data_IF_238014661359
#
_entry.id   IF_238014661359
#
_cell.length_a   1.000
_cell.length_b   1.000
_cell.length_c   1.000
_cell.angle_alpha   90.00
_cell.angle_beta   90.00
_cell.angle_gamma   90.00
#
_symmetry.space_group_name_H-M   'P 1'
#
loop_
_entity.id
_entity.type
_entity.pdbx_description
1 polymer ?
#
# COMPACT_ATOMS: atom_id res chain seq x y z
N UNK A 1 4.38 -10.43 13.39
CA UNK A 1 2.87 -10.60 12.87
C UNK A 1 3.56 -9.81 11.98
N UNK A 2 3.42 -9.93 9.99
CA UNK A 2 3.99 -8.79 9.40
C UNK A 2 3.10 -7.51 8.46
N UNK A 3 1.51 -8.07 9.27
CA UNK A 3 0.98 -7.08 8.93
C UNK A 3 0.67 -5.87 9.75
N UNK A 4 1.68 -5.90 10.98
CA UNK A 4 1.17 -5.02 11.78
C UNK A 4 1.62 -3.50 11.60
N UNK A 5 2.78 -3.16 10.86
CA UNK A 5 2.75 -2.24 10.02
C UNK A 5 3.26 -1.96 9.01
N UNK A 6 1.98 -1.50 8.00
CA UNK A 6 2.13 -1.30 6.57
C UNK A 6 2.55 -0.17 5.96
N UNK A 7 2.74 0.50 5.11
CA UNK A 7 2.69 1.30 3.91
C UNK A 7 1.95 0.86 3.07
N UNK A 8 0.85 1.64 2.39
CA UNK A 8 -0.45 1.01 1.74
C UNK A 8 0.12 1.33 -0.01
N UNK A 9 -0.73 1.17 -0.74
CA UNK A 9 -0.08 0.94 -2.21
C UNK A 9 -0.91 2.19 -2.75
N UNK A 10 0.38 3.04 -3.12
CA UNK A 10 -0.45 4.56 -3.76
C UNK A 10 0.21 4.49 -4.92
N UNK A 11 -0.73 5.02 -6.04
CA UNK A 11 -0.31 5.59 -7.49
C UNK A 11 0.21 6.76 -7.45
N UNK A 12 1.61 6.18 -8.36
CA UNK A 12 2.47 7.28 -8.34
C UNK A 12 3.42 7.61 -7.77
N UNK A 13 3.72 7.36 -6.26
CA UNK A 13 3.92 7.26 -4.71
C UNK A 13 4.86 5.81 -4.77
N UNK A 14 4.48 4.99 -4.49
CA UNK A 14 5.01 3.68 -3.97
C UNK A 14 5.78 2.72 -5.34
N UNK A 15 6.53 3.20 -6.75
CA UNK A 15 7.18 2.53 -6.89
C UNK A 15 8.46 2.44 -6.56
N UNK A 16 9.46 1.66 -6.79
CA UNK A 16 9.85 0.78 -6.65
C UNK A 16 11.40 1.53 -6.32
N UNK A 17 11.17 2.71 -6.69
CA UNK A 17 12.50 4.00 -6.37
C UNK A 17 11.83 4.25 -4.52
N UNK A 18 10.48 4.58 -4.63
CA UNK A 18 9.74 4.95 -2.86
C UNK A 18 10.20 3.83 -2.34
N UNK A 19 10.34 2.72 -2.58
CA UNK A 19 10.11 1.42 -1.78
C UNK A 19 11.45 1.13 -1.22
N UNK A 20 12.13 1.37 -1.75
CA UNK A 20 13.78 0.82 -1.75
C UNK A 20 13.82 2.09 -0.73
N UNK A 21 14.13 3.27 -0.66
CA UNK A 21 13.87 4.50 0.19
C UNK A 21 13.24 4.69 1.26
N UNK A 22 11.76 3.94 1.50
CA UNK A 22 11.39 3.07 2.62
C UNK A 22 11.68 2.48 3.11
N UNK A 23 12.58 1.60 2.74
CA UNK A 23 13.04 0.76 3.35
C UNK A 23 14.14 0.66 4.12
N UNK A 24 15.11 1.86 3.83
CA UNK A 24 16.17 2.83 4.04
C UNK A 24 15.70 2.85 5.68
N UNK A 25 14.37 3.28 5.88
CA UNK A 25 13.71 3.79 6.85
C UNK A 25 13.20 2.96 8.08
N UNK A 26 12.60 2.22 7.44
CA UNK A 26 12.06 0.30 8.57
C UNK A 26 12.71 -0.46 7.72
N UNK A 27 12.84 -1.81 8.37
CA UNK A 27 12.73 -2.95 7.96
C UNK A 27 12.05 -3.80 7.84
N UNK A 28 11.04 -3.84 9.27
CA UNK A 28 9.85 -4.78 9.43
C UNK A 28 8.54 -4.32 8.38
N UNK A 29 8.61 -3.04 8.27
CA UNK A 29 7.59 -2.67 7.70
C UNK A 29 6.90 -3.45 6.44
N UNK A 30 5.83 -3.97 6.28
CA UNK A 30 5.19 -4.58 4.86
C UNK A 30 4.91 -3.31 3.98
N UNK A 31 5.58 -3.51 2.69
CA UNK A 31 5.76 -2.67 1.80
C UNK A 31 5.07 -2.84 0.52
N UNK A 32 4.14 -1.87 0.33
CA UNK A 32 3.59 -2.81 -1.05
C UNK A 32 4.03 -2.05 -2.47
N UNK A 33 3.65 -2.61 -3.64
CA UNK A 33 3.73 -2.29 -5.03
C UNK A 33 2.40 -0.74 -4.94
N UNK A 34 2.79 -0.15 -6.24
CA UNK A 34 1.37 0.51 -7.05
C UNK A 34 0.37 -0.67 -7.39
N UNK A 35 -0.71 -0.29 -7.38
CA UNK A 35 -1.93 -1.40 -8.06
C UNK A 35 -1.65 -1.24 -9.49
N UNK A 36 -1.45 -2.83 -9.72
CA UNK A 36 -0.96 -3.13 -11.75
C UNK A 36 -2.47 -4.21 -11.48
N UNK A 37 -2.61 -3.76 -12.95
CA UNK A 37 -3.76 -4.57 -13.65
C UNK A 37 -3.21 -6.14 -13.78
N UNK A 38 -4.35 -7.01 -13.90
CA UNK A 38 -3.80 -8.16 -14.24
C UNK A 38 -3.84 -8.35 -15.36
N UNK A 39 -4.63 -8.02 -16.65
CA UNK A 39 -4.02 -7.82 -17.65
C UNK A 39 -3.24 -7.06 -18.40
N UNK A 40 -2.00 -6.35 -17.71
CA UNK A 40 -0.93 -5.43 -17.50
C UNK A 40 -0.45 -6.20 -17.14
N UNK A 41 -0.34 -7.46 -16.31
CA UNK A 41 0.90 -8.30 -16.55
C UNK A 41 0.79 -9.15 -17.25
N UNK A 42 -0.35 -9.64 -17.96
CA UNK A 42 -0.47 -11.01 -18.67
C UNK A 42 0.13 -10.64 -20.08
N UNK A 43 -0.33 -9.14 -20.65
CA UNK A 43 0.13 -8.87 -21.59
C UNK A 43 0.86 -7.87 -21.82
N UNK A 44 1.59 -7.61 -20.71
CA UNK A 44 3.25 -6.16 -21.30
C UNK A 44 4.56 -6.94 -20.41
N UNK A 45 5.60 -6.31 -20.30
CA UNK A 45 6.84 -6.48 -19.93
C UNK A 45 7.11 -6.64 -18.63
N UNK A 46 6.95 -8.32 -18.08
CA UNK A 46 6.94 -8.15 -17.00
C UNK A 46 7.57 -7.92 -16.10
N UNK A 47 9.18 -8.29 -16.78
CA UNK A 47 10.15 -7.45 -15.89
C UNK A 47 10.42 -6.21 -15.80
N UNK A 48 9.64 -5.21 -16.21
CA UNK A 48 9.29 -3.65 -16.26
C UNK A 48 8.99 -3.35 -15.00
N UNK A 49 7.29 -4.22 -15.06
CA UNK A 49 6.25 -3.94 -14.26
C UNK A 49 6.46 -4.99 -12.85
N UNK A 50 6.97 -5.39 -12.90
CA UNK A 50 7.04 -6.27 -11.08
C UNK A 50 8.67 -6.11 -11.00
N UNK A 51 9.59 -5.17 -11.29
CA UNK A 51 10.56 -4.79 -11.00
C UNK A 51 11.08 -3.91 -9.35
N UNK A 52 12.13 -4.75 -8.90
CA UNK A 52 11.87 -4.17 -7.69
C UNK A 52 13.44 -4.92 -6.94
N UNK A 53 13.97 -4.40 -5.97
CA UNK A 53 15.68 -4.31 -5.66
C UNK A 53 14.97 -5.94 -3.93
N UNK A 54 15.84 -6.52 -4.15
CA UNK A 54 15.71 -7.96 -3.14
C UNK A 54 16.06 -7.11 -1.34
N UNK A 55 16.29 -6.20 -1.49
CA UNK A 55 16.18 -5.53 -0.33
C UNK A 55 15.10 -4.45 0.03
N UNK A 56 14.04 -4.60 -0.68
CA UNK A 56 12.86 -3.72 -0.72
C UNK A 56 11.85 -4.73 0.19
N UNK A 57 12.12 -5.88 0.57
CA UNK A 57 11.37 -7.05 1.05
C UNK A 57 11.40 -6.56 2.75
N UNK A 58 10.04 -7.29 3.67
CA UNK A 58 9.05 -7.75 2.88
C UNK A 58 8.14 -6.89 2.28
N UNK A 59 7.99 -7.66 1.25
CA UNK A 59 7.19 -6.81 0.05
C UNK A 59 5.65 -7.75 -0.95
N UNK A 60 4.61 -7.05 -1.12
CA UNK A 60 3.43 -7.33 -1.38
C UNK A 60 3.24 -6.34 -2.46
N UNK A 61 2.69 -7.31 -2.87
CA UNK A 61 2.53 -6.29 -4.94
C UNK A 61 0.38 -6.26 -4.37
N UNK A 62 0.08 -5.65 -4.84
CA UNK A 62 -1.22 -5.12 -5.29
C UNK A 62 -1.66 -5.23 -6.63
N UNK A 63 -2.53 -5.96 -6.70
CA UNK A 63 -3.58 -6.32 -8.29
C UNK A 63 -4.58 -5.42 -7.82
N UNK A 64 -5.11 -5.48 -8.95
CA UNK A 64 -5.96 -4.86 -9.66
C UNK A 64 -7.36 -5.56 -10.88
N UNK A 65 -7.97 -5.99 -10.93
CA UNK A 65 -8.78 -6.95 -12.03
C UNK A 65 -10.29 -7.14 -11.22
N UNK A 66 -10.73 -7.74 -12.12
CA UNK A 66 -12.41 -8.61 -12.11
C UNK A 66 -12.72 -9.98 -12.27
N UNK A 67 -11.58 -10.67 -13.13
CA UNK A 67 -11.72 -11.65 -13.53
C UNK A 67 -10.94 -12.77 -13.15
N UNK A 68 -11.19 -13.90 -12.28
CA UNK A 68 -11.11 -14.86 -11.56
C UNK A 68 -9.85 -15.54 -12.00
N UNK A 69 -9.62 -15.99 -13.60
CA UNK A 69 -8.43 -16.36 -14.04
C UNK A 69 -7.67 -15.76 -14.23
N UNK A 70 -7.66 -14.42 -14.77
CA UNK A 70 -6.62 -13.48 -15.09
C UNK A 70 -6.03 -13.10 -13.63
N UNK A 71 -6.91 -12.71 -12.90
CA UNK A 71 -5.86 -12.62 -11.63
C UNK A 71 -4.99 -14.03 -10.62
N UNK A 72 -5.83 -15.51 -11.33
CA UNK A 72 -4.98 -16.37 -10.63
C UNK A 72 -3.56 -16.34 -11.45
N UNK A 73 -3.54 -16.30 -12.52
CA UNK A 73 -2.35 -16.28 -13.51
C UNK A 73 -1.66 -15.23 -13.42
N UNK A 74 -1.93 -13.79 -13.18
CA UNK A 74 -0.99 -12.73 -12.27
C UNK A 74 -0.69 -13.13 -11.17
N UNK A 75 -1.13 -13.53 -10.21
CA UNK A 75 -1.26 -14.14 -9.09
C UNK A 75 0.36 -15.08 -9.23
N UNK A 76 0.12 -15.96 -10.13
CA UNK A 76 1.33 -17.05 -10.29
C UNK A 76 2.38 -16.11 -10.78
N UNK A 77 2.73 -15.87 -11.67
CA UNK A 77 3.40 -14.77 -12.31
C UNK A 77 4.13 -13.75 -10.82
N UNK A 78 3.41 -13.08 -10.04
CA UNK A 78 3.81 -12.39 -8.99
C UNK A 78 4.55 -13.38 -7.61
N UNK A 79 4.12 -14.53 -7.69
CA UNK A 79 4.72 -15.43 -6.66
C UNK A 79 6.55 -15.54 -7.33
N UNK A 80 6.09 -16.20 -7.86
CA UNK A 80 7.59 -16.85 -9.38
C UNK A 80 8.53 -15.38 -9.14
N UNK A 81 8.06 -14.48 -9.81
CA UNK A 81 8.92 -13.00 -9.43
C UNK A 81 8.91 -12.16 -8.31
N UNK A 82 9.14 -13.34 -6.77
CA UNK A 82 9.46 -13.65 -5.32
C UNK A 82 8.68 -12.47 -4.41
N UNK A 83 7.29 -12.04 -5.12
CA UNK A 83 6.18 -11.69 -3.92
C UNK A 83 6.08 -12.58 -2.67
N UNK A 84 5.81 -11.68 -1.31
CA UNK A 84 5.62 -12.78 -0.73
C UNK A 84 4.08 -12.10 -0.11
N UNK A 85 3.47 -11.81 -0.71
CA UNK A 85 1.73 -11.53 -0.54
C UNK A 85 1.42 -10.92 -1.47
N UNK A 86 0.67 -11.05 -1.94
CA UNK A 86 -0.42 -10.80 -3.24
C UNK A 86 -1.84 -10.21 -2.25
N UNK A 87 -2.43 -8.72 -2.65
CA UNK A 87 -3.36 -8.07 -2.16
C UNK A 87 -3.93 -7.89 -3.16
N UNK A 88 -5.45 -8.20 -3.12
CA UNK A 88 -6.37 -7.69 -3.96
C UNK A 88 -6.98 -6.37 -3.91
N UNK A 89 -7.00 -5.54 -5.05
CA UNK A 89 -7.62 -4.28 -4.21
C UNK A 89 -9.16 -3.95 -4.73
N UNK A 90 -10.25 -3.65 -3.79
CA UNK A 90 -11.42 -3.58 -4.03
C UNK A 90 -12.14 -2.43 -3.38
N UNK A 91 -10.94 -1.32 -2.57
CA UNK A 91 -10.94 -0.32 -2.47
C UNK A 91 -11.19 1.15 -3.25
N UNK A 92 -10.39 1.37 -4.71
CA UNK A 92 -10.27 2.37 -4.94
C UNK A 92 -11.43 3.03 -5.97
N UNK A 93 -11.71 4.55 -5.86
CA UNK A 93 -12.95 4.57 -6.27
C UNK A 93 -12.97 5.45 -7.34
N UNK A 94 -11.43 5.55 -8.09
CA UNK A 94 -11.24 6.05 -9.49
C UNK A 94 -11.70 5.59 -10.97
N UNK A 95 -12.49 6.99 -10.91
CA UNK A 95 -13.04 6.43 -12.53
C UNK A 95 -12.70 5.75 -13.77
N UNK A 96 -11.42 5.52 -13.96
CA UNK A 96 -10.49 4.79 -14.25
C UNK A 96 -10.58 3.37 -13.82
N UNK A 97 -10.86 2.87 -12.71
CA UNK A 97 -10.86 1.60 -12.16
C UNK A 97 -12.74 1.28 -12.33
N UNK A 98 -13.52 2.03 -11.65
CA UNK A 98 -14.93 1.84 -12.16
C UNK A 98 -15.30 1.13 -13.69
N UNK A 99 -14.57 1.90 -14.59
CA UNK A 99 -14.91 1.93 -16.07
C UNK A 99 -13.95 0.31 -16.28
N UNK A 100 -13.25 -0.23 -15.77
CA UNK A 100 -12.67 -1.60 -15.71
C UNK A 100 -13.33 -2.60 -15.35
N UNK A 101 -14.28 -1.99 -14.19
CA UNK A 101 -15.79 -2.95 -13.38
C UNK A 101 -14.66 -3.34 -12.29
N UNK A 102 -13.66 -3.04 -11.64
CA UNK A 102 -12.84 -3.30 -10.32
C UNK A 102 -12.67 -2.12 -9.36
N UNK A 103 -11.53 -2.50 -8.14
CA UNK A 103 -11.63 -1.82 -7.10
C UNK A 103 -12.91 -1.09 -6.03
N UNK A 104 -13.37 -0.11 -5.65
CA UNK A 104 -14.51 -0.17 -4.45
C UNK A 104 -15.78 -0.69 -5.28
N UNK A 105 -15.85 -0.69 -6.77
CA UNK A 105 -17.00 -1.02 -7.14
C UNK A 105 -17.32 -2.84 -6.94
N UNK A 106 -16.51 -3.18 -6.60
CA UNK A 106 -16.47 -4.72 -6.62
C UNK A 106 -16.74 -4.90 -4.89
N UNK A 107 -17.07 -3.88 -4.00
CA UNK A 107 -17.91 -3.95 -2.82
C UNK A 107 -19.47 -4.27 -3.00
N UNK A 108 -19.76 -4.39 -3.64
CA UNK A 108 -20.90 -4.63 -4.96
C UNK A 108 -21.33 -6.24 -5.08
N UNK A 109 -20.07 -6.85 -5.47
CA UNK A 109 -20.24 -8.00 -5.90
C UNK A 109 -19.11 -9.39 -4.34
N UNK A 110 -19.25 -9.10 -3.44
CA UNK A 110 -18.60 -9.82 -2.69
C UNK A 110 -18.56 -11.32 -3.26
N UNK A 111 -19.75 -12.39 -3.77
CA UNK A 111 -19.86 -13.15 -4.45
C UNK A 111 -18.50 -13.24 -5.63
N UNK A 112 -18.61 -12.40 -6.34
CA UNK A 112 -17.06 -12.36 -7.76
C UNK A 112 -15.87 -12.18 -6.88
N UNK A 113 -15.62 -11.07 -5.79
CA UNK A 113 -14.67 -10.68 -4.81
C UNK A 113 -14.47 -12.36 -4.30
N UNK A 114 -15.26 -12.95 -3.65
CA UNK A 114 -14.64 -14.31 -3.13
C UNK A 114 -14.27 -15.39 -4.29
N UNK A 115 -15.23 -15.63 -5.48
CA UNK A 115 -14.61 -16.24 -6.37
C UNK A 115 -13.36 -15.86 -7.26
N UNK A 116 -12.50 -14.43 -7.01
CA UNK A 116 -11.68 -14.08 -7.46
C UNK A 116 -10.41 -14.87 -6.68
N UNK A 117 -10.89 -14.54 -5.29
CA UNK A 117 -10.02 -14.90 -3.80
C UNK A 117 -9.69 -16.49 -3.71
N UNK A 118 -10.85 -17.23 -4.22
CA UNK A 118 -10.59 -18.35 -3.79
C UNK A 118 -9.41 -19.11 -5.50
N UNK A 119 -9.64 -18.59 -6.65
CA UNK A 119 -9.15 -19.01 -7.62
C UNK A 119 -7.82 -18.71 -7.53
N UNK A 120 -7.52 -17.12 -6.96
CA UNK A 120 -5.94 -16.57 -7.01
C UNK A 120 -5.37 -17.95 -5.77
N UNK A 121 -5.73 -18.24 -4.50
CA UNK A 121 -5.40 -18.99 -3.39
C UNK A 121 -5.08 -20.63 -3.35
N UNK A 122 -6.35 -21.06 -4.83
CA UNK A 122 -5.87 -22.14 -5.02
C UNK A 122 -4.41 -22.43 -6.55
N UNK A 123 -4.05 -20.94 -6.70
CA UNK A 123 -2.66 -21.14 -7.93
C UNK A 123 -1.30 -20.76 -7.04
N UNK A 124 -1.21 -19.86 -5.96
CA UNK A 124 -0.39 -19.64 -5.26
C UNK A 124 -0.48 -20.10 -3.69
N UNK A 125 0.71 -20.25 -3.08
CA UNK A 125 1.43 -21.03 -1.83
C UNK A 125 1.40 -19.69 -0.99
N UNK A 126 1.58 -18.08 -1.25
CA UNK A 126 1.62 -17.11 -0.82
C UNK A 126 0.16 -16.22 0.00
N UNK A 127 0.47 -15.71 1.10
CA UNK A 127 -1.03 -14.99 1.32
C UNK A 127 -1.62 -14.08 0.16
N UNK A 128 -2.82 -14.42 0.64
CA UNK A 128 -3.38 -13.75 -0.75
C UNK A 128 -4.47 -12.78 0.56
N UNK A 129 -4.61 -11.79 -0.13
CA UNK A 129 -5.49 -10.27 1.29
C UNK A 129 -5.83 -9.35 0.22
N UNK A 130 -6.95 -9.02 1.29
CA UNK A 130 -7.57 -7.97 0.60
C UNK A 130 -7.57 -6.53 0.98
N UNK A 131 -7.86 -5.42 0.57
CA UNK A 131 -7.67 -4.31 0.52
C UNK A 131 -9.08 -3.89 0.39
N UNK A 132 -9.93 -3.63 0.91
CA UNK A 132 -11.25 -2.91 0.87
C UNK A 132 -11.73 -1.68 1.63
N UNK A 133 -12.59 -0.95 1.86
CA UNK A 133 -13.30 0.06 2.32
C UNK A 133 -14.21 -0.33 3.31
N UNK A 134 -14.86 0.60 4.27
CA UNK A 134 -16.30 0.11 5.35
C UNK A 134 -17.36 0.53 4.45
N UNK A 135 -17.37 0.57 3.08
CA UNK A 135 -18.71 0.89 1.76
C UNK A 135 -18.82 1.38 1.12
N UNK A 136 -19.21 1.98 0.14
CA UNK A 136 -19.52 2.72 -1.02
C UNK A 136 -21.05 3.20 -1.04
N UNK A 137 -20.98 4.07 -1.51
CA UNK A 137 -22.12 5.22 -2.01
C UNK A 137 -22.97 5.27 -0.54
N UNK A 138 -24.53 4.57 -0.94
CA UNK A 138 -25.14 4.33 0.06
C UNK A 138 -25.30 3.09 1.07
N UNK A 139 -24.24 2.19 0.82
CA UNK A 139 -24.70 0.85 1.55
C UNK A 139 -24.39 0.71 2.87
N UNK A 140 -25.19 0.51 3.26
CA UNK A 140 -25.05 0.05 5.06
C UNK A 140 -23.72 -0.32 5.41
N UNK A 141 -23.28 0.17 6.29
CA UNK A 141 -21.55 0.15 6.64
C UNK A 141 -21.72 -1.24 7.62
N UNK A 142 -22.97 -1.41 8.49
CA UNK A 142 -22.60 -2.48 9.17
C UNK A 142 -23.10 -4.26 8.53
N UNK A 143 -24.12 -4.00 7.90
CA UNK A 143 -24.56 -5.60 7.54
C UNK A 143 -24.23 -6.08 6.72
N UNK A 144 -24.11 -4.63 5.26
CA UNK A 144 -23.02 -5.17 4.28
C UNK A 144 -21.49 -5.61 4.53
N UNK A 145 -21.03 -4.91 4.95
CA UNK A 145 -19.63 -4.96 5.36
C UNK A 145 -19.34 -6.65 5.87
N UNK A 146 -20.27 -6.46 6.84
CA UNK A 146 -20.03 -8.03 7.38
C UNK A 146 -20.30 -9.38 6.71
N UNK A 147 -21.13 -9.44 5.61
CA UNK A 147 -21.85 -10.06 4.52
C UNK A 147 -20.31 -10.21 3.81
N UNK A 148 -20.21 -8.85 3.59
CA UNK A 148 -18.59 -8.78 2.66
C UNK A 148 -17.24 -9.68 3.23
N UNK A 149 -17.46 -9.20 4.22
CA UNK A 149 -16.28 -9.84 5.21
C UNK A 149 -16.27 -11.16 5.22
N UNK A 150 -17.54 -12.09 5.67
CA UNK A 150 -18.01 -13.32 5.90
C UNK A 150 -17.95 -14.29 4.76
N UNK A 151 -18.31 -13.84 3.24
CA UNK A 151 -18.54 -14.41 2.14
C UNK A 151 -17.26 -14.17 1.44
N UNK A 152 -16.18 -13.32 1.93
CA UNK A 152 -15.07 -13.38 1.11
C UNK A 152 -14.02 -14.47 2.07
N UNK A 153 -14.39 -14.31 3.36
CA UNK A 153 -13.32 -15.13 4.51
C UNK A 153 -13.91 -16.54 4.27
N UNK A 154 -14.59 -17.01 3.92
CA UNK A 154 -15.17 -17.82 3.34
C UNK A 154 -14.24 -18.68 2.81
N UNK A 155 -13.96 -17.82 1.45
CA UNK A 155 -12.85 -18.42 0.39
C UNK A 155 -11.31 -18.58 0.92
N UNK A 156 -11.53 -18.08 2.03
CA UNK A 156 -10.01 -17.82 2.37
C UNK A 156 -9.07 -17.08 2.98
N UNK A 157 -9.42 -15.87 2.58
CA UNK A 157 -9.06 -14.66 3.03
C UNK A 157 -8.55 -14.29 4.20
N UNK A 158 -8.19 -14.37 4.59
CA UNK A 158 -7.67 -14.22 6.33
C UNK A 158 -7.34 -12.68 6.60
N UNK A 159 -6.94 -12.16 5.97
CA UNK A 159 -6.38 -10.91 6.26
C UNK A 159 -6.84 -9.56 5.42
N UNK A 160 -7.56 -8.77 5.50
CA UNK A 160 -8.66 -7.86 5.36
C UNK A 160 -7.59 -5.76 5.53
N UNK A 161 -7.26 -5.33 4.86
CA UNK A 161 -6.85 -4.05 4.96
C UNK A 161 -8.26 -2.97 4.95
N UNK A 162 -8.44 -2.57 5.71
CA UNK A 162 -9.67 -2.14 5.59
C UNK A 162 -9.52 -0.12 6.00
N UNK A 163 -9.71 0.03 4.61
CA UNK A 163 -9.53 2.24 4.71
C UNK A 163 -10.94 2.47 5.36
N UNK A 164 -10.89 2.83 6.91
CA UNK A 164 -12.27 3.28 7.57
C UNK A 164 -12.96 4.57 6.96
N UNK A 165 -13.67 4.87 5.40
CA UNK A 165 -13.77 5.36 4.94
C UNK A 165 -14.72 4.76 3.97
N UNK A 166 -16.21 5.44 3.66
CA UNK A 166 -16.87 5.15 2.58
C UNK A 166 -16.04 5.54 1.26
N UNK A 167 -16.59 4.85 0.35
CA UNK A 167 -16.08 5.59 -1.02
C UNK A 167 -17.76 6.21 -1.53
N UNK A 168 -17.51 7.13 -2.35
CA UNK A 168 -18.66 7.72 -3.33
C UNK A 168 -18.05 7.60 -4.55
N UNK A 169 -18.76 6.87 -5.29
CA UNK A 169 -18.76 6.19 -6.85
C UNK A 169 -18.53 7.34 -7.28
N UNK A 170 -19.62 8.38 -7.20
CA UNK A 170 -20.16 9.81 -8.30
C UNK A 170 -19.55 10.61 -7.20
N UNK A 171 -19.45 12.09 -7.94
CA UNK A 171 -19.34 12.82 -7.60
C UNK A 171 -18.15 13.69 -6.98
N UNK A 172 -16.99 12.69 -6.27
CA UNK A 172 -16.25 12.58 -5.56
C UNK A 172 -14.93 12.29 -6.00
N UNK A 173 -13.91 13.16 -6.04
CA UNK A 173 -12.55 12.60 -6.87
C UNK A 173 -12.04 11.59 -6.06
N UNK A 174 -11.03 11.16 -6.47
CA UNK A 174 -10.05 9.91 -5.42
C UNK A 174 -9.61 10.68 -4.76
N UNK A 175 -9.06 11.92 -4.39
CA UNK A 175 -8.57 12.67 -3.57
C UNK A 175 -9.50 13.19 -2.57
N UNK A 176 -10.78 13.87 -2.46
CA UNK A 176 -11.95 14.51 -1.81
C UNK A 176 -12.49 12.65 -1.04
N UNK A 177 -12.73 11.49 -1.94
CA UNK A 177 -12.48 10.32 -1.24
C UNK A 177 -12.12 9.47 -0.34
N UNK A 178 -10.48 10.29 -0.15
CA UNK A 178 -9.89 10.08 1.08
C UNK A 178 -9.88 11.41 2.23
N UNK A 179 -10.69 12.48 1.45
CA UNK A 179 -10.47 13.93 3.13
C UNK A 179 -12.40 13.86 3.27
N UNK A 180 -12.96 13.49 2.27
CA UNK A 180 -13.83 14.45 2.60
C UNK A 180 -15.77 13.46 3.40
N UNK A 181 -15.42 11.57 2.99
CA UNK A 181 -16.52 11.36 3.89
C UNK A 181 -15.80 10.92 5.67
N UNK A 182 -16.59 10.79 6.41
CA UNK A 182 -16.01 10.60 7.87
C UNK A 182 -15.64 9.56 8.12
N UNK A 183 -13.98 9.81 8.79
CA UNK A 183 -13.31 8.06 9.38
C UNK A 183 -14.62 7.62 10.31
N UNK A 184 -14.48 6.42 10.54
CA UNK A 184 -15.33 5.38 11.43
C UNK A 184 -14.55 4.22 11.36
N UNK A 185 -13.41 4.67 12.34
CA UNK A 185 -12.25 3.60 13.20
C UNK A 185 -13.48 2.50 14.10
N UNK A 186 -14.17 2.73 14.38
CA UNK A 186 -15.17 1.87 15.55
C UNK A 186 -15.70 0.45 15.08
N UNK A 187 -16.28 1.31 13.10
CA UNK A 187 -16.44 0.26 12.67
C UNK A 187 -15.57 -0.70 12.17
N UNK A 188 -14.34 -0.56 12.16
CA UNK A 188 -13.20 -1.22 11.97
C UNK A 188 -12.70 -2.25 13.29
N UNK A 189 -12.82 -1.73 14.12
CA UNK A 189 -12.72 -2.63 15.73
C UNK A 189 -13.41 -3.20 15.97
N UNK A 190 -14.87 -2.88 15.60
CA UNK A 190 -16.34 -4.00 15.46
C UNK A 190 -15.98 -5.44 15.01
N UNK A 191 -15.12 -4.84 13.37
CA UNK A 191 -15.12 -6.36 12.12
C UNK A 191 -13.94 -7.29 13.46
N UNK A 192 -13.16 -6.81 14.04
CA UNK A 192 -12.23 -7.64 14.72
C UNK A 192 -13.12 -8.51 15.87
N UNK A 193 -13.74 -7.38 16.54
CA UNK A 193 -15.16 -7.99 17.44
C UNK A 193 -15.66 -9.36 17.19
N UNK A 194 -16.24 -9.41 15.81
CA UNK A 194 -17.38 -9.82 15.23
C UNK A 194 -16.66 -11.02 14.30
N UNK A 195 -15.07 -10.90 14.00
CA UNK A 195 -14.46 -12.15 13.39
C UNK A 195 -13.41 -12.31 13.98
N UNK A 196 -13.21 -12.95 15.47
CA UNK A 196 -11.80 -12.41 15.77
C UNK A 196 -10.73 -13.41 15.47
N UNK A 197 -11.27 -14.35 14.80
CA UNK A 197 -9.85 -15.32 14.01
C UNK A 197 -9.30 -14.61 12.59
N UNK A 198 -9.58 -13.41 12.33
CA UNK A 198 -9.55 -12.52 10.87
C UNK A 198 -8.77 -11.94 11.46
N UNK A 199 -7.44 -11.46 10.77
CA UNK A 199 -6.45 -10.61 10.73
C UNK A 199 -7.09 -9.28 10.06
N UNK A 200 -6.84 -7.97 10.95
CA UNK A 200 -7.66 -6.98 10.04
C UNK A 200 -6.39 -5.59 10.43
N UNK A 201 -6.49 -5.00 9.36
CA UNK A 201 -5.34 -3.77 9.42
C UNK A 201 -6.40 -2.76 8.83
N UNK A 202 -5.97 -1.53 9.99
CA UNK A 202 -6.19 -0.68 9.66
C UNK A 202 -6.13 0.65 9.02
N UNK A 203 -6.63 0.99 7.96
CA UNK A 203 -5.80 2.22 7.27
C UNK A 203 -7.51 3.97 7.39
N UNK A 204 -6.42 4.89 6.99
CA UNK A 204 -7.05 6.04 7.01
C UNK A 204 -6.61 6.96 8.08
N UNK A 205 -6.26 7.98 7.87
CA UNK A 205 -5.83 9.38 8.97
C UNK A 205 -4.82 8.71 9.10
N UNK A 206 -4.54 7.81 9.58
CA UNK A 206 -3.36 7.92 10.82
C UNK A 206 -1.96 8.83 10.23
N UNK A 207 -1.71 9.15 11.07
CA UNK A 207 -0.62 10.38 11.34
C UNK A 207 0.72 10.07 12.08
N UNK A 208 0.18 9.40 13.30
CA UNK A 208 1.91 9.52 14.36
C UNK A 208 2.03 8.07 14.53
N UNK A 209 3.03 7.74 15.01
CA UNK A 209 3.29 6.56 16.21
C UNK A 209 2.79 6.21 17.28
N UNK A 210 2.02 6.94 17.55
CA UNK A 210 0.88 7.34 18.87
C UNK A 210 -0.33 6.44 18.90
N UNK A 211 -0.73 7.78 17.22
CA UNK A 211 -1.88 6.88 16.98
C UNK A 211 -2.09 5.69 16.47
N UNK A 212 -0.95 4.99 15.89
CA UNK A 212 -1.10 3.57 15.13
C UNK A 212 -1.09 3.17 16.09
N UNK A 213 -0.28 2.69 17.51
CA UNK A 213 -0.10 2.17 18.74
C UNK A 213 -1.74 2.05 19.29
N UNK A 214 -2.38 3.03 19.56
CA UNK A 214 -3.40 3.31 20.19
C UNK A 214 -4.24 2.45 19.12
N UNK A 215 -4.59 1.89 17.73
CA UNK A 215 -5.35 1.23 17.04
C UNK A 215 -4.54 0.23 17.34
N UNK A 216 -3.43 -0.41 17.19
CA UNK A 216 -3.13 -1.58 17.66
C UNK A 216 -3.52 -2.81 19.08
N UNK A 217 -3.73 -1.59 19.86
CA UNK A 217 -4.69 -1.95 21.01
C UNK A 217 -6.56 -2.78 20.95
N UNK A 218 -6.34 -2.40 19.08
CA UNK A 218 -8.33 -3.09 18.98
C UNK A 218 -8.37 -3.77 17.51
N UNK A 219 -7.32 -3.70 16.89
CA UNK A 219 -6.87 -4.48 15.38
C UNK A 219 -5.20 -4.87 15.57
N UNK A 220 -4.76 -5.94 14.57
CA UNK A 220 -3.49 -6.83 14.26
C UNK A 220 -3.10 -5.75 13.92
N UNK A 221 -3.47 -4.54 12.73
CA UNK A 221 -1.99 -4.13 12.37
C UNK A 221 -2.43 -2.57 11.82
N UNK A 222 -1.64 -1.95 11.50
CA UNK A 222 -1.94 -0.52 10.77
C UNK A 222 -1.41 -0.04 9.07
N UNK A 223 -2.28 0.49 8.68
CA UNK A 223 -1.26 0.97 7.63
C UNK A 223 -1.33 2.43 7.15
N UNK A 224 -0.50 3.07 6.89
CA UNK A 224 -0.38 4.25 6.34
C UNK A 224 0.37 4.48 5.16
N UNK A 225 -0.48 5.32 4.96
CA UNK A 225 -0.96 5.64 3.53
C UNK A 225 0.07 7.17 3.12
N UNK A 226 -0.71 8.38 2.68
CA UNK A 226 0.29 9.98 2.47
C UNK A 226 1.42 10.46 3.70
N UNK A 227 0.88 9.82 5.02
CA UNK A 227 1.57 10.70 5.91
C UNK A 227 3.38 9.43 5.61
N UNK A 228 3.33 8.39 5.26
CA UNK A 228 4.55 7.77 5.03
C UNK A 228 4.99 8.03 3.65
N UNK A 229 4.58 9.06 2.94
CA UNK A 229 5.08 9.35 2.03
C UNK A 229 5.35 10.62 2.18
N UNK A 230 4.70 11.55 2.57
CA UNK A 230 4.74 13.21 2.61
C UNK A 230 5.47 13.70 4.10
N UNK A 231 5.48 12.65 5.06
CA UNK A 231 7.09 12.41 5.89
C UNK A 231 7.10 10.84 6.46
N UNK A 232 8.14 10.59 5.48
CA UNK A 232 8.62 9.38 5.41
C UNK A 232 9.64 9.39 6.93
N UNK A 233 10.01 10.26 7.71
CA UNK A 233 10.99 10.09 8.39
C UNK A 233 10.33 9.46 10.11
N UNK A 234 9.16 9.46 9.66
CA UNK A 234 8.15 8.61 11.09
C UNK A 234 8.64 7.14 11.00
N UNK A 235 8.82 6.24 9.77
CA UNK A 235 9.28 5.25 9.59
C UNK A 235 10.70 4.68 10.31
N UNK A 236 11.23 5.69 10.64
CA UNK A 236 12.79 5.47 11.63
C UNK A 236 11.93 4.75 12.89
N UNK A 237 10.71 4.94 13.46
CA UNK A 237 10.03 4.88 14.76
C UNK A 237 9.84 3.73 14.22
N UNK A 238 8.98 3.31 13.49
CA UNK A 238 8.47 2.05 13.32
C UNK A 238 8.93 0.86 14.06
N UNK A 239 10.21 0.74 13.86
CA UNK A 239 10.94 -0.73 14.11
C UNK A 239 11.20 -0.91 15.57
N UNK A 240 11.65 0.28 16.38
CA UNK A 240 11.51 0.28 17.72
C UNK A 240 10.39 0.23 18.42
N UNK A 241 9.15 0.72 18.01
CA UNK A 241 7.97 1.53 18.81
C UNK A 241 7.42 0.12 18.75
N UNK A 242 6.92 -0.47 16.84
CA UNK A 242 5.67 -1.51 16.51
C UNK A 242 6.55 -2.51 17.04
N UNK A 243 7.72 -2.65 16.60
CA UNK A 243 8.42 -4.69 15.89
C UNK A 243 8.91 -4.27 17.59
N UNK A 244 9.20 -3.36 18.80
CA UNK A 244 10.35 -3.62 19.76
C UNK A 244 11.17 -4.02 19.58
N UNK A 245 11.91 -3.59 18.44
CA UNK A 245 13.14 -3.75 17.82
C UNK A 245 14.21 -2.80 18.35
N UNK A 246 15.21 -3.62 19.26
CA UNK A 246 16.52 -2.00 19.39
C UNK A 246 17.66 -1.86 18.73
N UNK A 247 16.97 -0.77 17.84
CA UNK A 247 17.78 -0.18 16.91
C UNK A 247 17.65 1.81 16.85
N UNK A 248 18.85 2.24 16.94
CA UNK A 248 19.06 3.69 17.14
C UNK A 248 18.32 4.05 15.64
N UNK A 249 17.69 5.16 16.32
CA UNK A 249 16.77 6.01 15.07
C UNK A 249 18.20 6.68 14.16
N UNK A 250 17.95 6.22 12.84
CA UNK A 250 19.08 6.80 11.53
C UNK A 250 19.06 8.49 11.41
N UNK A 251 20.52 9.26 11.44
CA UNK A 251 19.81 10.52 10.86
C UNK A 251 19.52 10.67 9.75
N UNK A 252 18.37 11.84 9.07
CA UNK A 252 17.86 12.06 7.75
C UNK A 252 19.60 12.14 6.70
N UNK A 253 21.20 12.32 7.52
CA UNK A 253 21.87 12.57 6.57
C UNK A 253 22.23 11.67 5.90
N UNK A 254 22.36 10.41 6.94
CA UNK A 254 22.94 8.83 7.11
C UNK A 254 21.72 8.44 6.09
N UNK A 255 20.45 8.54 5.78
CA UNK A 255 19.76 8.04 4.83
C UNK A 255 20.50 8.43 3.60
N UNK A 256 20.56 9.33 3.37
CA UNK A 256 21.03 10.12 2.25
C UNK A 256 22.13 9.17 1.93
N UNK A 257 23.43 9.21 2.94
CA UNK A 257 24.20 8.45 2.56
C UNK A 257 24.42 6.65 1.77
N UNK A 258 23.29 6.34 2.54
CA UNK A 258 23.04 4.92 2.04
C UNK A 258 22.41 5.16 0.63
N UNK A 259 21.30 5.81 0.29
CA UNK A 259 20.39 5.94 -0.69
C UNK A 259 21.40 6.35 -1.81
N UNK A 260 22.86 7.14 -1.72
CA UNK A 260 23.53 7.42 -2.54
C UNK A 260 24.15 6.58 -4.22
N UNK A 261 24.57 5.38 -3.40
CA UNK A 261 25.13 4.14 -3.82
C UNK A 261 23.77 3.79 -5.59
N UNK A 262 22.79 3.78 -4.65
CA UNK A 262 21.83 3.11 -5.41
C UNK A 262 21.08 4.38 -6.55
N UNK A 263 21.55 5.35 -6.21
CA UNK A 263 21.12 6.69 -7.20
C UNK A 263 21.75 6.50 -8.07
N UNK A 264 23.01 6.08 -7.57
CA UNK A 264 24.39 6.10 -8.64
C UNK A 264 24.25 4.95 -9.47
N UNK A 265 23.95 3.71 -9.55
CA UNK A 265 23.87 2.70 -9.64
C UNK A 265 22.24 3.12 -10.96
N UNK A 266 21.28 3.35 -10.05
CA UNK A 266 19.88 3.64 -11.07
C UNK A 266 20.19 4.83 -12.14
N UNK A 267 21.05 5.61 -12.18
CA UNK A 267 21.01 6.54 -12.91
C UNK A 267 22.41 5.83 -14.22
N UNK A 268 23.08 5.02 -14.08
CA UNK A 268 24.08 4.37 -14.77
C UNK A 268 23.36 3.60 -15.69
N UNK A 269 22.27 2.97 -15.09
CA UNK A 269 20.71 2.10 -15.98
C UNK A 269 20.12 2.91 -16.64
N UNK A 270 20.34 4.62 -16.88
CA UNK A 270 19.21 5.55 -17.47
C UNK A 270 18.51 6.14 -16.92
N UNK A 271 17.96 5.67 -15.45
CA UNK A 271 17.35 5.94 -14.45
C UNK A 271 16.97 7.64 -14.67
N UNK A 272 16.38 8.55 -14.65
CA UNK A 272 16.39 9.53 -14.68
C UNK A 272 16.64 10.30 -13.35
N UNK A 273 17.24 10.73 -12.83
CA UNK A 273 17.99 11.34 -10.94
C UNK A 273 16.14 12.07 -10.51
N UNK A 274 15.63 12.57 -11.14
CA UNK A 274 13.97 12.90 -10.82
C UNK A 274 13.15 12.01 -10.56
N UNK A 275 13.11 11.00 -10.95
CA UNK A 275 12.41 9.43 -10.42
C UNK A 275 12.54 8.89 -9.29
N UNK A 276 13.79 9.30 -8.70
CA UNK A 276 13.88 8.82 -7.60
C UNK A 276 13.85 10.03 -6.38
N UNK A 277 14.77 11.11 -6.72
CA UNK A 277 14.59 12.32 -5.78
C UNK A 277 13.16 13.19 -5.33
N UNK A 278 12.16 12.28 -6.27
CA UNK A 278 10.67 12.95 -5.69
C UNK A 278 10.48 12.53 -4.76
N UNK A 279 10.70 11.22 -4.33
CA UNK A 279 10.45 10.89 -3.42
C UNK A 279 10.85 11.18 -2.18
N UNK A 280 12.04 11.95 -1.91
CA UNK A 280 12.99 12.52 -0.94
C UNK A 280 12.14 13.69 -0.50
N UNK A 281 11.53 14.35 -1.05
CA UNK A 281 10.86 15.51 -0.90
C UNK A 281 10.14 16.15 0.61
N UNK A 282 9.63 14.93 1.40
CA UNK A 282 8.87 14.74 2.61
C UNK A 282 10.03 14.40 3.64
N UNK A 283 11.32 14.01 3.40
CA UNK A 283 12.30 13.97 4.15
C UNK A 283 13.02 15.10 5.39
N UNK A 284 12.98 16.31 4.70
CA UNK A 284 13.11 17.34 5.54
C UNK A 284 11.76 18.23 6.17
N UNK A 285 10.84 17.41 6.18
CA UNK A 285 9.81 18.13 6.48
C UNK A 285 9.44 18.73 8.26
N UNK A 286 9.54 20.15 8.15
CA UNK A 286 9.42 20.74 9.37
C UNK A 286 10.81 21.05 9.77
N UNK A 287 11.56 21.09 8.82
CA UNK A 287 12.93 22.20 8.63
C UNK A 287 13.19 23.28 8.01
N UNK A 288 13.68 24.22 8.72
CA UNK A 288 13.86 25.18 8.08
C UNK A 288 14.80 24.69 6.94
N UNK A 289 14.72 25.50 5.77
CA UNK A 289 15.34 25.23 4.54
C UNK A 289 14.96 24.21 3.50
N UNK A 290 13.91 23.39 4.36
CA UNK A 290 13.15 22.19 3.44
C UNK A 290 13.02 23.01 2.06
N UNK A 291 12.27 23.85 1.81
CA UNK A 291 11.60 24.27 0.63
C UNK A 291 12.46 24.60 -0.24
N UNK A 292 13.77 25.30 0.22
CA UNK A 292 15.03 25.21 -1.20
C UNK A 292 15.99 24.03 -1.24
N UNK A 293 16.14 22.85 -0.18
CA UNK A 293 16.11 21.64 -1.00
C UNK A 293 14.98 20.90 -2.03
N UNK A 294 13.78 21.13 -1.43
CA UNK A 294 12.83 20.75 -2.22
C UNK A 294 12.88 21.53 -3.87
N UNK A 295 13.45 22.34 -4.18
CA UNK A 295 13.57 23.16 -4.97
C UNK A 295 14.81 22.53 -5.88
N UNK A 296 16.21 22.83 -5.28
CA UNK A 296 17.29 22.45 -5.52
C UNK A 296 16.92 20.81 -6.32
N UNK A 297 16.21 19.71 -5.33
CA UNK A 297 16.31 18.67 -6.16
C UNK A 297 15.28 18.48 -7.32
N UNK A 298 14.55 19.45 -7.50
CA UNK A 298 13.33 19.36 -8.69
C UNK A 298 13.97 20.21 -9.65
N UNK A 299 15.41 20.98 -9.37
CA UNK A 299 16.06 21.64 -10.46
C UNK A 299 17.11 21.63 -10.88
N UNK A 300 18.10 20.36 -10.26
CA UNK A 300 19.36 19.67 -10.35
C UNK A 300 18.82 19.00 -11.97
N UNK A 301 19.04 20.35 -12.54
CA UNK A 301 19.33 19.65 -14.28
C UNK A 301 20.52 19.22 -14.57
N UNK A 302 21.00 18.33 -15.41
CA UNK A 302 22.06 18.61 -15.97
C UNK A 302 23.33 19.04 -16.06
N UNK A 303 24.32 19.10 -14.79
CA UNK A 303 25.26 19.87 -14.60
C UNK A 303 26.58 18.51 -14.85
N UNK A 304 25.99 17.38 -15.44
CA UNK A 304 26.96 16.47 -15.63
C UNK A 304 26.84 16.24 -17.54
N UNK A 305 27.01 16.93 -18.11
CA UNK A 305 27.57 16.85 -19.82
C UNK A 305 28.94 17.94 -19.44
N UNK A 306 29.63 17.39 -19.37
CA UNK A 306 31.11 17.73 -19.57
C UNK A 306 31.89 16.65 -19.54
#
# INVERSE_FOLDING_TARGET
MIHRFCVAPMMDRTDRHCRYFHRLLTRKSLLYTEMLHSNAILNGNVNKLLNYNQDEHPLAIQLGGSDPRSLAEASVISEEFGFKEINLNVGCPSSKVQKGSFGAVLMKEPGLVSECINEMKKSVNIPVTVKCRIGIDDMDEDAHLDRFIKEVSFYGCETFIVHARKAWLKGLSPKDNREIPPLNYQRVYKLKETFPDLNFVINGGIKTIEESMYHLGYVDGVMLGREAYDNPFILTNVDSHIFSENYSVISRGDILKKLFPYIKSEVEKGTKISHITKHLMGLFKGFEGAKAVSYTHLTLPTIYSV
#
